data_IF_651532841945
#
_entry.id   IF_651532841945
#
_cell.length_a   1.000
_cell.length_b   1.000
_cell.length_c   1.000
_cell.angle_alpha   90.00
_cell.angle_beta   90.00
_cell.angle_gamma   90.00
#
_symmetry.space_group_name_H-M   'P 1'
#
loop_
_entity.id
_entity.type
_entity.pdbx_description
1 polymer ?
#
# COMPACT_ATOMS: atom_id res chain seq x y z
N UNK A 1 5.32 -0.45 18.00
CA UNK A 1 6.23 -1.28 17.28
C UNK A 1 6.66 -2.32 18.85
N UNK A 2 7.13 -1.90 19.62
CA UNK A 2 7.48 -3.04 20.72
C UNK A 2 5.66 -4.04 20.65
N UNK A 3 4.87 -2.93 21.51
CA UNK A 3 3.41 -3.83 21.48
C UNK A 3 3.44 -4.86 20.65
N UNK A 4 3.99 -4.57 18.88
CA UNK A 4 3.57 -5.33 17.92
C UNK A 4 4.69 -6.92 17.67
N UNK A 5 5.87 -6.62 18.69
CA UNK A 5 7.10 -7.63 18.74
C UNK A 5 6.80 -8.47 19.28
N UNK A 6 5.78 -7.93 20.28
CA UNK A 6 5.11 -8.87 21.51
C UNK A 6 4.13 -9.73 20.97
N UNK A 7 2.86 -9.27 20.25
CA UNK A 7 1.71 -9.77 19.92
C UNK A 7 2.35 -10.55 18.36
N UNK A 8 2.76 -10.66 17.62
CA UNK A 8 3.49 -10.70 16.16
C UNK A 8 4.88 -11.72 16.07
N UNK A 9 5.48 -11.41 17.35
CA UNK A 9 6.40 -11.92 17.12
C UNK A 9 7.77 -10.82 16.44
N UNK A 10 8.84 -10.37 17.20
CA UNK A 10 9.88 -10.00 16.77
C UNK A 10 10.44 -10.53 15.33
N UNK A 11 10.63 -11.88 14.74
CA UNK A 11 11.23 -12.40 13.93
C UNK A 11 10.20 -12.20 12.62
N UNK A 12 8.66 -11.79 12.77
CA UNK A 12 8.24 -11.29 12.09
C UNK A 12 7.79 -9.77 11.44
N UNK A 13 8.71 -9.21 12.20
CA UNK A 13 9.32 -7.77 11.83
C UNK A 13 9.57 -8.00 10.36
N UNK A 14 9.35 -7.04 9.36
CA UNK A 14 9.93 -6.98 8.17
C UNK A 14 10.49 -5.65 8.22
N UNK A 15 10.01 -5.01 8.19
CA UNK A 15 10.51 -3.14 8.51
C UNK A 15 9.79 -1.93 8.52
N UNK A 16 10.63 -0.80 8.99
CA UNK A 16 9.67 0.01 8.67
C UNK A 16 9.72 1.13 7.37
N UNK A 17 8.25 1.24 6.58
CA UNK A 17 8.72 2.52 5.97
C UNK A 17 7.90 4.06 6.65
N UNK A 18 9.08 4.65 6.09
CA UNK A 18 9.01 6.04 6.13
C UNK A 18 8.45 6.55 5.16
N UNK A 19 6.48 7.61 5.36
CA UNK A 19 6.24 7.93 4.08
C UNK A 19 6.08 9.64 4.50
N UNK A 20 6.62 10.39 3.92
CA UNK A 20 6.77 11.93 3.60
C UNK A 20 5.37 12.73 3.39
N UNK A 21 4.37 12.45 4.54
CA UNK A 21 3.29 13.46 4.42
C UNK A 21 3.15 14.46 4.22
N UNK A 22 3.86 15.24 4.00
CA UNK A 22 3.91 17.10 3.98
C UNK A 22 5.35 17.24 3.07
N UNK A 23 4.83 18.11 1.82
CA UNK A 23 5.87 18.69 0.86
C UNK A 23 6.76 19.30 1.60
N UNK A 24 6.41 20.20 2.15
CA UNK A 24 6.72 21.70 2.50
C UNK A 24 7.41 21.71 4.29
N UNK A 25 8.75 21.86 4.58
CA UNK A 25 9.09 22.34 6.11
C UNK A 25 8.14 23.24 6.48
N UNK A 26 7.47 22.92 8.11
CA UNK A 26 6.70 23.78 8.56
C UNK A 26 8.04 24.95 9.33
N UNK A 27 7.94 26.31 8.60
CA UNK A 27 8.51 27.36 9.37
C UNK A 27 8.49 27.59 10.68
N UNK A 28 7.01 27.25 11.55
CA UNK A 28 6.38 27.33 12.64
C UNK A 28 6.38 26.28 13.58
N UNK A 29 7.61 25.31 12.89
CA UNK A 29 6.97 23.69 13.85
C UNK A 29 7.75 24.39 15.40
N UNK A 30 7.37 23.44 16.33
CA UNK A 30 7.83 23.29 17.77
C UNK A 30 9.68 23.13 17.66
N UNK A 31 9.80 23.68 18.58
CA UNK A 31 11.57 23.53 18.64
C UNK A 31 12.55 23.52 17.17
N UNK A 32 11.67 24.00 16.39
CA UNK A 32 12.39 24.40 14.75
C UNK A 32 12.47 23.11 13.98
N UNK A 33 11.86 22.11 14.47
CA UNK A 33 12.13 20.55 14.10
C UNK A 33 10.72 20.36 13.33
N UNK A 34 10.73 20.30 11.86
CA UNK A 34 8.95 20.18 11.82
C UNK A 34 9.14 18.41 10.97
N UNK A 35 8.27 18.12 11.91
CA UNK A 35 7.63 16.23 11.61
C UNK A 35 6.71 16.18 10.30
N UNK A 36 7.78 15.79 9.45
CA UNK A 36 7.21 15.91 7.81
C UNK A 36 6.74 14.54 7.72
N UNK A 37 7.17 13.44 7.99
CA UNK A 37 6.58 11.95 7.69
C UNK A 37 6.16 11.15 8.89
N UNK A 38 5.74 9.94 8.38
CA UNK A 38 4.54 9.11 9.41
C UNK A 38 5.60 7.91 8.83
N UNK A 39 5.35 6.93 10.47
CA UNK A 39 5.76 5.84 9.69
C UNK A 39 4.69 4.29 9.60
N UNK A 40 4.90 3.64 8.72
CA UNK A 40 4.31 2.27 8.35
C UNK A 40 4.78 0.83 9.10
N UNK A 41 4.53 0.59 9.95
CA UNK A 41 4.76 -0.68 10.22
C UNK A 41 4.57 -1.77 9.81
N UNK A 42 5.56 -3.00 9.27
CA UNK A 42 4.92 -4.02 8.28
C UNK A 42 5.41 -5.19 9.32
N UNK A 43 4.90 -6.12 9.55
CA UNK A 43 4.84 -7.26 10.34
C UNK A 43 3.95 -8.34 8.74
N UNK A 44 5.04 -9.75 8.96
CA UNK A 44 4.16 -11.05 8.32
C UNK A 44 4.40 -11.96 9.03
N UNK A 45 2.71 -12.87 8.86
CA UNK A 45 3.11 -13.95 9.55
C UNK A 45 3.45 -15.15 9.38
N UNK A 46 4.57 -15.27 8.31
CA UNK A 46 5.51 -15.97 7.55
C UNK A 46 6.43 -15.85 6.87
N UNK A 47 7.78 -14.94 7.14
CA UNK A 47 8.61 -14.04 6.57
C UNK A 47 9.33 -15.07 5.55
N UNK A 48 9.31 -16.50 5.37
CA UNK A 48 10.15 -17.54 4.62
C UNK A 48 9.33 -17.82 3.47
N UNK A 49 7.89 -17.51 3.45
CA UNK A 49 6.85 -18.01 2.73
C UNK A 49 6.39 -17.16 1.72
N UNK A 50 6.67 -15.53 1.68
CA UNK A 50 5.82 -14.03 1.50
C UNK A 50 6.91 -13.30 0.91
N UNK A 51 6.57 -13.14 -0.19
CA UNK A 51 7.67 -11.94 -0.77
C UNK A 51 6.40 -10.88 -1.23
N UNK A 52 6.76 -9.57 -1.17
CA UNK A 52 5.95 -8.96 -1.95
C UNK A 52 6.06 -8.64 -3.10
N UNK A 53 4.65 -7.73 -3.81
CA UNK A 53 4.68 -7.46 -4.85
C UNK A 53 5.24 -6.30 -5.28
N UNK A 54 6.03 -6.24 -6.59
CA UNK A 54 6.53 -5.06 -7.13
C UNK A 54 5.75 -3.58 -7.44
N UNK A 55 6.09 -2.35 -7.23
CA UNK A 55 5.42 -1.20 -7.20
C UNK A 55 5.59 -0.83 -9.02
N UNK A 56 4.60 -0.38 -9.54
CA UNK A 56 4.79 0.61 -10.56
C UNK A 56 5.88 1.46 -10.69
N UNK A 57 6.73 1.61 -11.89
CA UNK A 57 7.01 2.99 -11.37
C UNK A 57 6.57 3.78 -11.63
N UNK A 58 7.01 5.32 -11.40
CA UNK A 58 6.46 6.44 -11.83
C UNK A 58 6.28 7.69 -12.98
N UNK A 59 6.00 8.01 -13.32
CA UNK A 59 5.82 8.77 -14.49
C UNK A 59 7.51 9.09 -14.63
N UNK A 60 7.76 9.93 -13.91
CA UNK A 60 9.29 10.81 -13.60
C UNK A 60 10.41 9.35 -14.05
N UNK A 61 10.37 8.35 -13.22
CA UNK A 61 11.45 7.08 -13.56
C UNK A 61 11.03 6.87 -14.53
N UNK A 62 9.90 6.78 -15.69
CA UNK A 62 9.55 5.66 -17.01
C UNK A 62 10.24 7.07 -18.10
N UNK A 63 10.49 8.27 -17.60
CA UNK A 63 10.74 9.35 -18.59
C UNK A 63 12.28 9.23 -18.84
N UNK A 64 12.79 8.66 -18.14
CA UNK A 64 14.54 8.49 -17.89
C UNK A 64 14.33 7.01 -19.52
N UNK A 65 13.60 6.76 -19.45
CA UNK A 65 13.61 5.33 -20.24
C UNK A 65 13.55 5.96 -22.01
N UNK A 66 14.32 6.01 -22.73
CA UNK A 66 14.37 6.59 -24.13
C UNK A 66 14.85 5.43 -25.25
N UNK A 67 14.42 5.75 -26.72
CA UNK A 67 15.15 5.07 -27.77
C UNK A 67 16.15 5.70 -28.79
N UNK A 68 17.63 6.27 -27.82
CA UNK A 68 17.59 7.38 -28.83
C UNK A 68 18.77 6.86 -30.53
N UNK A 69 18.82 5.36 -30.61
CA UNK A 69 19.15 4.68 -31.56
C UNK A 69 18.97 3.20 -32.04
N UNK A 70 17.33 3.62 -31.93
CA UNK A 70 16.17 3.22 -32.68
C UNK A 70 16.60 1.36 -32.26
N UNK A 71 16.90 0.97 -30.92
CA UNK A 71 17.04 -0.37 -30.80
C UNK A 71 15.57 -1.27 -30.70
N UNK A 72 15.80 -2.37 -31.48
CA UNK A 72 14.18 -3.05 -31.44
C UNK A 72 13.58 -3.79 -30.34
N UNK A 73 14.26 -3.53 -29.22
CA UNK A 73 13.63 -4.11 -28.10
C UNK A 73 13.07 -2.56 -27.10
N UNK A 74 13.09 -1.57 -27.69
CA UNK A 74 12.51 -0.10 -27.52
C UNK A 74 13.01 0.25 -26.32
N UNK A 75 12.21 1.21 -25.74
CA UNK A 75 12.86 2.10 -24.60
C UNK A 75 13.86 1.50 -23.59
N UNK A 76 14.97 2.22 -23.30
CA UNK A 76 15.62 1.73 -22.26
C UNK A 76 16.42 2.71 -21.78
N UNK A 77 17.20 2.57 -20.54
CA UNK A 77 18.02 3.65 -20.07
C UNK A 77 19.37 3.26 -19.38
N UNK A 78 20.57 4.25 -19.58
CA UNK A 78 21.70 3.42 -18.89
C UNK A 78 22.18 3.13 -17.37
N UNK A 79 22.89 2.15 -17.74
CA UNK A 79 23.05 2.16 -16.05
C UNK A 79 24.74 1.97 -16.07
N UNK A 80 25.87 2.31 -15.01
CA UNK A 80 27.53 2.00 -14.84
C UNK A 80 27.34 0.74 -15.09
N UNK A 81 28.51 0.43 -16.04
CA UNK A 81 29.18 -1.12 -16.14
C UNK A 81 30.05 -0.91 -15.07
N UNK A 82 30.25 -0.27 -14.19
CA UNK A 82 31.37 -0.09 -12.99
C UNK A 82 30.48 -0.17 -11.32
N UNK A 83 31.23 -0.97 -10.93
CA UNK A 83 30.76 -1.14 -9.49
C UNK A 83 32.76 -0.53 -8.46
N UNK A 84 32.00 -0.39 -7.00
CA UNK A 84 32.63 0.64 -6.54
C UNK A 84 34.10 -0.26 -5.99
N UNK A 85 35.01 -0.29 -6.43
CA UNK A 85 36.77 -0.77 -5.37
C UNK A 85 36.63 -0.05 -4.05
N UNK A 86 35.87 0.63 -3.17
CA UNK A 86 36.25 1.38 -2.10
C UNK A 86 35.23 0.76 -1.26
N UNK A 87 33.93 0.46 -1.39
CA UNK A 87 33.19 -0.30 -0.74
C UNK A 87 33.25 -1.98 -0.45
N UNK A 88 32.50 -2.63 0.83
CA UNK A 88 32.40 -3.68 0.80
C UNK A 88 33.55 -4.74 0.91
N UNK A 89 33.26 -6.10 0.83
CA UNK A 89 33.83 -7.05 0.69
C UNK A 89 34.98 -7.00 -0.18
N UNK A 90 34.47 -6.15 -1.30
CA UNK A 90 35.35 -6.14 -2.40
C UNK A 90 36.35 -5.13 -2.49
N UNK A 91 35.98 -4.11 -1.88
CA UNK A 91 36.66 -2.72 -1.15
C UNK A 91 37.95 -3.27 -0.69
N UNK A 92 37.55 -3.84 0.32
CA UNK A 92 38.73 -4.38 1.30
C UNK A 92 39.52 -5.38 0.78
N UNK A 93 39.05 -6.73 0.20
CA UNK A 93 39.66 -7.68 -0.62
C UNK A 93 40.70 -6.42 -1.48
N UNK A 94 40.22 -5.90 -2.41
CA UNK A 94 41.44 -4.68 -3.54
C UNK A 94 41.99 -3.75 -2.71
N UNK A 95 41.84 -3.22 -1.47
CA UNK A 95 42.77 -2.22 -0.47
C UNK A 95 44.11 -3.59 -0.02
N UNK A 96 44.03 -4.97 0.09
CA UNK A 96 44.99 -5.45 0.24
C UNK A 96 45.67 -6.19 -0.12
N UNK A 97 44.99 -6.41 -1.44
CA UNK A 97 45.64 -7.39 -2.85
C UNK A 97 46.13 -6.22 -3.98
N UNK A 98 45.94 -4.95 -3.89
CA UNK A 98 45.79 -4.48 -5.20
C UNK A 98 45.10 -5.09 -6.41
N UNK A 99 44.72 -5.80 -6.31
CA UNK A 99 44.49 -6.74 -7.42
C UNK A 99 42.51 -6.98 -7.96
N UNK A 100 42.36 -6.37 -9.24
CA UNK A 100 40.80 -6.46 -9.25
C UNK A 100 41.01 -6.93 -10.93
N UNK A 101 40.34 -7.90 -11.16
CA UNK A 101 39.34 -8.70 -12.24
C UNK A 101 38.99 -7.78 -13.26
N UNK A 102 38.43 -6.77 -12.40
CA UNK A 102 37.79 -5.41 -13.35
C UNK A 102 38.50 -4.01 -13.58
N UNK A 103 40.08 -4.13 -13.21
CA UNK A 103 40.98 -3.33 -13.61
C UNK A 103 41.41 -3.83 -15.62
N UNK A 104 40.48 -3.94 -16.40
CA UNK A 104 41.00 -3.91 -18.06
C UNK A 104 40.22 -2.34 -18.73
N UNK A 105 40.82 -2.53 -19.99
CA UNK A 105 40.61 -1.73 -20.97
C UNK A 105 39.21 -2.36 -22.00
N UNK A 106 38.08 -1.60 -22.15
CA UNK A 106 37.22 -1.90 -22.83
C UNK A 106 37.60 -1.05 -23.89
N UNK A 107 38.01 -1.77 -25.26
CA UNK A 107 37.55 -0.77 -26.74
C UNK A 107 36.41 -0.76 -27.13
N UNK A 108 36.13 0.35 -27.69
CA UNK A 108 34.93 1.42 -28.15
C UNK A 108 34.97 0.34 -29.68
N UNK A 109 33.63 0.29 -30.56
CA UNK A 109 34.19 0.16 -32.04
C UNK A 109 34.90 1.01 -32.73
N UNK A 110 34.67 2.48 -32.45
CA UNK A 110 35.68 3.35 -32.75
C UNK A 110 37.22 3.04 -32.86
N UNK A 111 37.52 2.19 -32.08
CA UNK A 111 38.65 1.80 -31.32
C UNK A 111 39.30 2.77 -30.19
N UNK A 112 38.23 3.51 -29.37
CA UNK A 112 38.91 4.24 -28.63
C UNK A 112 38.72 3.26 -27.12
N UNK A 113 39.85 3.14 -26.47
CA UNK A 113 40.21 2.37 -25.15
C UNK A 113 39.56 3.49 -23.86
N UNK A 114 38.72 2.85 -22.90
CA UNK A 114 38.46 3.25 -21.98
C UNK A 114 38.49 2.56 -20.57
N UNK A 115 38.59 3.31 -19.60
CA UNK A 115 39.66 2.87 -18.34
C UNK A 115 38.58 3.05 -17.38
N UNK A 116 38.34 2.19 -16.29
CA UNK A 116 37.42 3.06 -15.30
C UNK A 116 37.78 3.94 -14.46
N UNK A 117 37.02 4.90 -13.92
CA UNK A 117 37.46 5.57 -13.33
C UNK A 117 38.33 5.62 -11.73
N UNK A 118 39.22 6.06 -11.47
CA UNK A 118 39.50 5.66 -9.67
C UNK A 118 38.47 5.50 -8.79
N UNK A 119 39.24 4.63 -8.09
CA UNK A 119 37.87 3.58 -6.94
C UNK A 119 36.86 3.10 -7.76
N UNK A 120 36.85 3.00 -8.88
CA UNK A 120 35.64 1.99 -9.18
C UNK A 120 36.60 0.79 -10.37
N UNK A 121 36.05 -0.39 -11.01
CA UNK A 121 36.42 -1.42 -11.77
C UNK A 121 35.31 -1.48 -12.67
N UNK A 122 35.13 -2.03 -13.82
CA UNK A 122 34.33 -3.19 -14.90
C UNK A 122 33.69 -3.71 -13.84
N UNK A 123 32.94 -4.54 -14.41
CA UNK A 123 32.19 -5.90 -14.16
C UNK A 123 33.17 -6.61 -14.43
N UNK A 124 32.85 -8.55 -14.42
CA UNK A 124 33.82 -9.13 -14.89
C UNK A 124 34.34 -9.03 -16.62
N UNK A 125 34.91 -9.46 -17.14
CA UNK A 125 35.75 -9.53 -18.58
C UNK A 125 34.25 -10.43 -19.01
N UNK A 126 34.10 -11.39 -18.56
CA UNK A 126 33.19 -12.17 -19.33
C UNK A 126 31.73 -11.57 -19.09
N UNK A 127 30.98 -11.06 -18.41
CA UNK A 127 30.05 -10.22 -18.11
C UNK A 127 30.03 -9.09 -19.00
N UNK A 128 31.61 -8.31 -19.51
CA UNK A 128 31.12 -7.48 -20.63
C UNK A 128 31.54 -7.95 -21.75
N UNK A 129 31.54 -8.78 -22.54
CA UNK A 129 31.67 -9.75 -23.94
C UNK A 129 30.05 -10.57 -23.82
N UNK A 130 29.56 -10.98 -22.99
CA UNK A 130 27.99 -11.04 -23.13
C UNK A 130 27.23 -10.29 -23.48
N UNK A 131 27.44 -8.81 -22.96
CA UNK A 131 26.90 -7.47 -22.93
C UNK A 131 26.88 -7.04 -24.66
N UNK A 132 28.29 -7.19 -24.91
CA UNK A 132 29.26 -6.91 -26.43
C UNK A 132 27.99 -7.57 -27.22
N UNK A 133 28.17 -9.08 -27.04
CA UNK A 133 27.55 -10.26 -27.94
C UNK A 133 25.83 -9.81 -27.80
N UNK A 134 25.34 -9.07 -26.84
CA UNK A 134 23.77 -8.67 -26.94
C UNK A 134 23.37 -7.53 -27.55
N UNK A 135 24.74 -6.74 -27.67
CA UNK A 135 24.22 -5.83 -28.25
C UNK A 135 23.53 -4.36 -27.01
N UNK A 136 24.38 -4.71 -25.84
CA UNK A 136 23.46 -3.93 -24.40
C UNK A 136 24.25 -2.81 -24.14
N UNK A 137 25.82 -2.44 -24.50
CA UNK A 137 26.66 -1.26 -24.29
C UNK A 137 26.26 -0.36 -25.38
N UNK A 138 25.93 0.79 -24.68
CA UNK A 138 25.95 2.24 -25.18
C UNK A 138 27.15 2.78 -25.07
N UNK A 139 27.89 3.18 -26.41
CA UNK A 139 28.77 3.95 -26.35
C UNK A 139 28.76 5.55 -26.75
N UNK A 140 27.14 6.10 -26.34
CA UNK A 140 26.79 7.35 -26.45
C UNK A 140 27.00 7.66 -28.49
N UNK A 141 26.15 8.50 -28.26
CA UNK A 141 25.56 9.01 -30.04
C UNK A 141 26.80 8.92 -31.05
N UNK A 142 27.74 9.82 -30.44
CA UNK A 142 29.21 9.34 -31.33
C UNK A 142 30.15 8.53 -31.48
N UNK A 143 29.49 7.31 -30.32
CA UNK A 143 30.32 6.10 -30.28
C UNK A 143 31.30 6.32 -29.70
N UNK A 144 31.50 7.82 -28.68
CA UNK A 144 33.06 7.81 -28.02
C UNK A 144 31.94 8.39 -26.25
N UNK A 145 31.42 7.72 -26.22
CA UNK A 145 31.35 7.99 -24.46
C UNK A 145 31.49 6.78 -23.66
N UNK A 146 31.88 6.88 -22.56
CA UNK A 146 32.06 5.78 -21.58
C UNK A 146 31.29 4.85 -21.91
N UNK A 147 31.36 3.93 -21.81
CA UNK A 147 30.55 2.46 -21.92
C UNK A 147 29.64 2.43 -21.05
N UNK A 148 28.05 2.27 -21.35
CA UNK A 148 27.04 2.12 -20.20
C UNK A 148 26.06 0.77 -20.56
N UNK A 149 25.64 0.40 -19.38
CA UNK A 149 24.73 -0.69 -19.96
C UNK A 149 23.25 0.06 -19.96
N UNK A 150 22.76 -1.14 -21.84
CA UNK A 150 21.24 -0.27 -21.61
C UNK A 150 20.64 -1.58 -20.84
N UNK A 151 19.46 -0.82 -19.98
CA UNK A 151 18.58 -1.70 -19.56
C UNK A 151 16.68 -1.07 -20.09
N UNK A 152 16.32 -2.15 -20.32
CA UNK A 152 15.66 -1.76 -21.19
C UNK A 152 14.35 -1.92 -20.42
N UNK A 153 13.16 -1.57 -21.05
CA UNK A 153 11.80 -1.00 -20.09
C UNK A 153 10.91 -2.31 -20.40
N UNK A 154 11.06 -3.27 -21.34
CA UNK A 154 10.60 -4.23 -21.83
C UNK A 154 10.51 -5.43 -20.91
N UNK A 155 12.54 -5.66 -20.42
CA UNK A 155 12.61 -6.29 -19.78
C UNK A 155 12.67 -6.53 -17.90
N UNK A 156 12.25 -5.17 -17.50
CA UNK A 156 12.02 -4.31 -16.12
C UNK A 156 10.49 -4.71 -16.34
N UNK A 157 9.54 -4.78 -17.15
CA UNK A 157 7.94 -4.86 -16.95
C UNK A 157 7.49 -3.64 -16.19
N UNK A 158 7.99 -2.32 -16.47
CA UNK A 158 7.57 -0.82 -15.87
C UNK A 158 7.61 -1.21 -14.05
N UNK A 159 8.63 -2.26 -13.51
CA UNK A 159 7.76 -2.11 -11.95
C UNK A 159 9.16 -1.74 -11.05
N UNK A 160 9.26 -1.45 -9.74
CA UNK A 160 10.53 -1.41 -9.04
C UNK A 160 10.21 -1.84 -7.96
N UNK A 161 11.33 -2.44 -7.16
CA UNK A 161 11.32 -3.06 -5.51
C UNK A 161 10.86 -1.46 -5.12
N UNK A 162 10.08 -2.52 -3.90
CA UNK A 162 10.16 -1.26 -2.79
C UNK A 162 11.27 -0.65 -1.92
N UNK A 163 11.21 0.65 -2.12
CA UNK A 163 11.87 1.36 -0.80
C UNK A 163 11.14 1.35 0.57
N UNK A 164 11.89 1.73 1.18
CA UNK A 164 11.59 1.92 2.46
C UNK A 164 11.48 3.81 3.01
N UNK A 165 11.38 4.18 1.50
CA UNK A 165 11.74 5.78 2.03
C UNK A 165 10.58 6.50 1.12
N UNK A 166 9.20 6.32 1.26
CA UNK A 166 8.18 6.83 0.32
C UNK A 166 8.00 8.70 0.11
N UNK A 167 8.20 9.06 -0.89
CA UNK A 167 8.02 10.22 -1.09
C UNK A 167 6.81 11.05 -1.53
N UNK A 168 6.32 12.17 -1.12
CA UNK A 168 4.40 12.58 -1.19
C UNK A 168 4.55 12.47 -2.76
N UNK A 169 5.45 12.61 -3.44
CA UNK A 169 4.87 12.72 -5.07
C UNK A 169 4.58 11.71 -5.95
N UNK A 170 4.94 10.47 -5.30
CA UNK A 170 5.03 9.34 -5.86
C UNK A 170 3.57 8.52 -5.29
N UNK A 171 3.69 8.85 -3.55
CA UNK A 171 2.81 8.39 -2.57
C UNK A 171 1.41 9.21 -1.88
N UNK A 172 1.13 10.06 -2.85
CA UNK A 172 0.59 10.67 -1.79
C UNK A 172 0.94 11.82 -0.87
N UNK A 173 0.20 12.99 -0.57
CA UNK A 173 0.30 13.37 0.73
C UNK A 173 -1.28 14.22 1.45
N UNK A 174 -0.94 14.70 2.67
CA UNK A 174 -2.37 15.05 3.33
C UNK A 174 -2.82 15.71 2.45
N UNK A 175 -2.19 16.77 2.13
CA UNK A 175 -2.94 17.89 0.86
C UNK A 175 -3.46 17.15 -0.17
N UNK A 176 -2.96 16.16 -0.62
CA UNK A 176 -3.72 14.92 -1.56
C UNK A 176 -5.35 14.81 -1.17
N UNK A 177 -4.80 13.96 -0.30
CA UNK A 177 -5.83 13.56 0.91
C UNK A 177 -7.14 14.65 0.85
N UNK A 178 -6.52 15.89 1.16
CA UNK A 178 -7.75 16.67 1.70
C UNK A 178 -8.15 17.06 0.36
N UNK A 179 -7.80 17.39 -0.70
CA UNK A 179 -8.11 17.60 -2.37
C UNK A 179 -9.06 16.71 -3.07
N UNK A 180 -9.01 15.32 -2.30
CA UNK A 180 -10.08 13.84 -2.91
C UNK A 180 -10.84 13.83 -1.81
N UNK A 181 -11.41 14.77 -0.70
CA UNK A 181 -12.35 14.61 0.17
C UNK A 181 -13.42 15.63 -0.40
N UNK A 182 -12.66 16.80 -0.97
CA UNK A 182 -13.50 18.26 -1.33
C UNK A 182 -14.21 17.64 -2.58
N UNK A 183 -13.41 17.36 -3.61
CA UNK A 183 -14.23 16.68 -4.53
C UNK A 183 -15.22 15.32 -4.46
N UNK A 184 -14.98 14.45 -3.66
CA UNK A 184 -16.13 13.85 -3.20
C UNK A 184 -17.16 14.48 -2.60
N UNK A 185 -16.69 15.22 -1.40
CA UNK A 185 -17.90 16.05 -0.62
C UNK A 185 -17.91 17.56 -1.26
N UNK A 186 -18.29 17.95 -2.46
CA UNK A 186 -18.05 19.40 -2.67
C UNK A 186 -19.19 20.31 -1.83
N UNK A 187 -20.20 20.11 -1.31
CA UNK A 187 -21.20 20.80 -0.58
C UNK A 187 -20.89 20.94 0.77
N UNK A 188 -19.46 19.80 1.56
CA UNK A 188 -19.40 20.22 2.93
C UNK A 188 -18.13 20.75 2.92
N UNK A 189 -17.83 21.60 1.89
CA UNK A 189 -16.34 22.14 2.09
C UNK A 189 -16.12 23.19 3.11
N UNK A 190 -17.61 23.74 4.09
CA UNK A 190 -17.27 24.32 5.20
C UNK A 190 -17.87 24.40 5.87
N UNK A 191 -18.47 23.20 6.48
CA UNK A 191 -18.77 22.56 7.45
C UNK A 191 -19.00 21.17 8.31
N UNK A 192 -19.26 21.73 9.59
CA UNK A 192 -19.08 19.86 10.00
C UNK A 192 -18.33 18.49 10.17
N UNK A 193 -18.86 18.41 8.61
CA UNK A 193 -18.13 16.78 8.35
C UNK A 193 -16.67 16.83 7.83
N UNK A 194 -15.54 17.72 7.89
CA UNK A 194 -14.47 17.99 8.13
C UNK A 194 -13.84 16.52 8.42
N UNK A 195 -13.92 15.32 8.03
CA UNK A 195 -12.86 14.34 8.27
C UNK A 195 -11.20 15.18 8.38
N UNK A 196 -10.83 14.83 9.58
CA UNK A 196 -9.87 16.12 9.82
C UNK A 196 -8.60 15.52 9.30
N UNK A 197 -8.42 14.40 9.16
CA UNK A 197 -7.22 13.71 8.29
C UNK A 197 -7.10 12.50 7.81
N UNK A 198 -7.88 12.65 6.33
CA UNK A 198 -7.96 11.35 5.64
C UNK A 198 -6.50 11.09 4.98
N UNK A 199 -6.46 9.74 4.90
CA UNK A 199 -5.42 8.95 4.12
C UNK A 199 -5.56 9.02 2.75
N UNK A 200 -4.61 9.55 1.91
CA UNK A 200 -4.78 9.95 0.36
C UNK A 200 -4.91 8.14 -0.60
N UNK A 201 -5.36 8.37 -1.17
CA UNK A 201 -6.08 6.85 -2.25
C UNK A 201 -4.75 6.11 -2.66
N UNK A 202 -3.48 7.33 -3.38
CA UNK A 202 -2.36 6.63 -4.10
C UNK A 202 -1.50 5.74 -2.42
N UNK A 203 -1.31 6.44 -1.49
CA UNK A 203 -0.45 5.82 -0.13
C UNK A 203 -1.57 4.35 0.15
N UNK A 204 -2.60 4.60 -0.06
CA UNK A 204 -3.58 2.75 0.28
C UNK A 204 -3.60 1.65 -0.67
N UNK A 205 -3.17 2.58 -2.36
CA UNK A 205 -3.36 2.02 -3.26
C UNK A 205 -1.76 1.27 -3.69
N UNK A 206 -0.59 1.89 -3.26
CA UNK A 206 0.71 1.35 -2.90
C UNK A 206 0.63 -0.11 -1.98
N UNK A 207 0.24 0.23 -0.61
CA UNK A 207 0.11 -0.82 0.37
C UNK A 207 -0.75 -1.60 0.11
N UNK A 208 -1.88 -1.78 -0.69
CA UNK A 208 -2.59 -2.91 -1.00
C UNK A 208 -2.07 -3.83 -2.55
N UNK A 209 -1.64 -3.26 -2.95
CA UNK A 209 -0.71 -3.61 -3.95
C UNK A 209 0.50 -4.33 -3.94
N UNK A 210 1.47 -4.01 -3.15
CA UNK A 210 2.29 -4.93 -2.21
C UNK A 210 1.86 -5.85 -1.88
N UNK A 211 0.83 -5.44 -1.00
CA UNK A 211 0.21 -7.19 0.17
C UNK A 211 -0.70 -7.69 -0.57
N UNK A 212 -1.56 -7.62 -1.53
CA UNK A 212 -2.59 -8.18 -2.15
C UNK A 212 -2.12 -8.14 -3.75
N UNK A 213 -3.57 -9.13 -3.81
CA UNK A 213 -3.70 -9.46 -5.76
C UNK A 213 -5.03 -9.18 -5.53
N UNK A 214 -5.26 -9.40 -7.04
CA UNK A 214 -7.10 -9.34 -7.37
C UNK A 214 -7.85 -10.29 -6.72
N UNK A 215 -9.10 -10.00 -5.88
CA UNK A 215 -9.82 -11.08 -5.18
C UNK A 215 -9.63 -11.46 -3.32
N UNK A 216 -7.96 -10.92 -3.06
CA UNK A 216 -8.06 -11.17 -1.84
C UNK A 216 -8.42 -10.19 -1.22
N UNK A 217 -8.61 -10.36 0.25
CA UNK A 217 -9.54 -9.67 1.59
C UNK A 217 -8.83 -9.02 1.84
N UNK A 218 -8.87 -7.10 2.09
CA UNK A 218 -8.11 -6.48 3.01
C UNK A 218 -9.02 -5.85 4.39
N UNK A 219 -8.20 -6.38 5.26
CA UNK A 219 -9.26 -6.05 6.23
C UNK A 219 -7.97 -4.27 7.34
N UNK A 220 -9.53 -3.57 7.25
CA UNK A 220 -9.18 -2.00 7.86
C UNK A 220 -10.40 -1.86 9.15
N UNK A 221 -10.08 -2.06 10.51
CA UNK A 221 -10.51 -1.94 11.64
C UNK A 221 -10.75 -0.71 12.39
N UNK A 222 -10.28 0.42 11.56
CA UNK A 222 -10.07 1.87 11.62
C UNK A 222 -10.20 2.28 10.59
N UNK A 223 -11.67 2.18 10.08
CA UNK A 223 -11.90 2.16 8.83
C UNK A 223 -12.15 4.36 7.89
N UNK A 224 -12.01 5.15 9.35
CA UNK A 224 -11.98 6.53 9.09
C UNK A 224 -12.66 6.74 8.23
N UNK A 225 -12.55 8.20 7.21
CA UNK A 225 -13.45 8.27 5.78
C UNK A 225 -13.20 7.04 5.16
N UNK A 226 -13.28 5.83 5.01
CA UNK A 226 -13.53 4.42 4.33
C UNK A 226 -12.07 4.83 2.96
N UNK A 227 -10.90 5.38 3.37
CA UNK A 227 -9.78 5.06 2.18
C UNK A 227 -9.63 3.96 2.12
N UNK A 228 -9.51 2.76 2.71
CA UNK A 228 -8.74 1.65 2.48
C UNK A 228 -9.74 0.52 1.57
N UNK A 229 -11.25 1.01 1.86
CA UNK A 229 -12.07 0.26 1.77
C UNK A 229 -12.32 0.56 0.38
N UNK A 230 -12.09 1.96 -0.04
CA UNK A 230 -12.23 2.84 -1.50
C UNK A 230 -11.49 2.00 -2.46
N UNK A 231 -10.41 1.55 -1.93
CA UNK A 231 -8.97 1.84 -3.04
C UNK A 231 -9.04 0.06 -3.41
N UNK A 232 -9.58 -0.90 -2.07
CA UNK A 232 -9.95 -2.18 -2.60
C UNK A 232 -10.43 -2.62 -2.94
N UNK A 233 -11.78 -1.88 -3.30
CA UNK A 233 -12.78 -1.93 -4.01
C UNK A 233 -12.48 -1.70 -5.87
N UNK A 234 -12.10 -0.54 -5.60
CA UNK A 234 -11.51 0.04 -7.16
C UNK A 234 -10.24 -0.54 -7.99
N UNK A 235 -9.50 -1.33 -6.87
CA UNK A 235 -8.57 -2.60 -7.15
C UNK A 235 -9.14 -3.68 -7.26
N UNK A 236 -10.41 -3.94 -6.97
CA UNK A 236 -10.96 -5.09 -7.26
C UNK A 236 -10.63 -5.85 -6.18
N UNK A 237 -10.31 -5.67 -5.04
CA UNK A 237 -9.96 -6.56 -3.68
C UNK A 237 -11.37 -6.55 -2.78
N UNK A 238 -11.65 -7.64 -2.46
CA UNK A 238 -12.74 -7.94 -1.17
C UNK A 238 -12.06 -6.56 0.06
N UNK A 239 -13.59 -6.29 0.54
CA UNK A 239 -12.63 -5.85 2.25
C UNK A 239 -13.50 -5.97 3.29
N UNK A 240 -12.92 -5.67 4.25
CA UNK A 240 -13.52 -5.58 5.85
C UNK A 240 -13.39 -4.43 5.93
N UNK A 241 -13.83 -3.77 6.42
CA UNK A 241 -13.76 -2.27 7.06
C UNK A 241 -14.43 -2.22 8.53
N UNK A 242 -14.18 -1.50 9.73
CA UNK A 242 -14.80 -1.03 11.13
C UNK A 242 -14.81 0.33 11.41
N UNK A 243 -15.76 0.89 11.54
CA UNK A 243 -15.34 2.48 11.83
C UNK A 243 -16.72 2.24 13.47
N UNK A 244 -15.69 2.99 14.71
CA UNK A 244 -16.73 3.23 15.39
C UNK A 244 -17.43 4.39 15.73
N UNK A 245 -17.12 5.21 15.53
CA UNK A 245 -17.68 6.76 15.46
C UNK A 245 -18.59 7.07 14.45
N UNK A 246 -19.94 7.71 14.91
CA UNK A 246 -21.28 7.87 14.38
C UNK A 246 -20.61 8.77 13.02
N UNK A 247 -20.18 9.57 12.23
CA UNK A 247 -20.02 9.64 11.32
C UNK A 247 -19.56 8.65 9.93
N UNK A 248 -20.01 7.59 10.68
CA UNK A 248 -19.31 6.72 9.35
C UNK A 248 -20.52 7.17 8.40
N UNK A 249 -21.88 7.00 8.91
CA UNK A 249 -23.34 7.31 7.79
C UNK A 249 -22.67 8.26 6.58
N UNK A 250 -22.11 9.60 7.00
CA UNK A 250 -21.77 10.97 6.13
C UNK A 250 -20.76 10.65 5.38
N UNK A 251 -20.02 9.45 5.67
CA UNK A 251 -18.58 10.11 5.06
C UNK A 251 -17.81 8.57 5.04
N UNK A 252 -18.04 7.47 5.46
CA UNK A 252 -17.69 6.17 4.85
C UNK A 252 -18.99 5.71 3.78
N UNK A 253 -19.78 5.28 4.94
CA UNK A 253 -20.83 4.80 3.92
C UNK A 253 -21.30 5.94 2.25
N UNK A 254 -21.31 7.55 2.47
CA UNK A 254 -21.43 7.64 0.95
C UNK A 254 -20.53 7.83 -0.07
N UNK A 255 -19.18 7.57 1.56
CA UNK A 255 -17.78 7.38 0.35
C UNK A 255 -17.90 5.95 -0.62
N UNK A 256 -18.38 5.13 -0.39
CA UNK A 256 -18.53 3.82 -0.79
C UNK A 256 -19.35 3.58 -1.56
N UNK A 257 -20.82 4.47 -1.54
CA UNK A 257 -22.03 4.50 -2.42
C UNK A 257 -21.04 5.43 -3.00
N UNK A 258 -20.87 6.22 -3.29
CA UNK A 258 -20.13 7.13 -5.19
C UNK A 258 -18.86 6.36 -5.63
N UNK A 259 -18.38 5.25 -4.72
CA UNK A 259 -17.52 4.38 -5.09
C UNK A 259 -18.24 3.52 -6.32
N UNK A 260 -18.95 2.73 -5.87
CA UNK A 260 -20.38 1.72 -6.38
C UNK A 260 -20.59 2.45 -7.80
N UNK A 261 -21.05 3.87 -7.49
CA UNK A 261 -21.67 5.17 -8.74
C UNK A 261 -20.57 5.30 -10.27
N UNK A 262 -19.26 4.83 -9.32
CA UNK A 262 -18.06 5.44 -10.58
C UNK A 262 -17.74 6.72 -10.21
N UNK A 263 -17.50 7.21 -9.43
CA UNK A 263 -16.84 8.30 -9.17
C UNK A 263 -15.07 8.39 -9.45
N UNK A 264 -15.09 9.37 -9.91
CA UNK A 264 -13.43 9.54 -10.95
C UNK A 264 -12.42 10.37 -10.12
N UNK A 265 -12.40 10.41 -8.74
CA UNK A 265 -11.65 10.89 -7.79
C UNK A 265 -10.72 9.76 -7.17
N UNK A 266 -9.48 10.20 -6.50
CA UNK A 266 -8.59 9.73 -6.05
C UNK A 266 -7.56 8.65 -7.43
N UNK A 267 -7.77 6.94 -7.13
CA UNK A 267 -7.01 6.15 -8.01
C UNK A 267 -7.91 6.27 -9.32
N UNK A 268 -9.02 6.45 -9.48
CA UNK A 268 -10.02 5.52 -10.15
C UNK A 268 -9.72 5.60 -11.63
N UNK A 269 -8.84 7.11 -12.61
CA UNK A 269 -8.57 6.98 -13.45
C UNK A 269 -7.24 6.32 -13.66
N UNK A 270 -6.30 5.83 -12.77
CA UNK A 270 -5.70 4.70 -12.59
C UNK A 270 -5.70 3.37 -12.68
N UNK A 271 -6.91 2.94 -12.42
CA UNK A 271 -7.45 1.39 -12.31
C UNK A 271 -8.24 1.43 -13.85
N UNK A 272 -8.54 2.25 -14.08
CA UNK A 272 -10.01 2.58 -15.07
C UNK A 272 -11.12 2.21 -14.71
N UNK A 273 -11.44 2.97 -12.95
CA UNK A 273 -12.98 2.58 -12.48
C UNK A 273 -13.97 3.04 -13.12
N UNK A 274 -14.97 2.29 -13.21
CA UNK A 274 -16.03 3.05 -14.28
C UNK A 274 -17.64 2.71 -13.23
N UNK A 275 -17.29 2.13 -11.50
CA UNK A 275 -18.09 1.50 -10.99
C UNK A 275 -18.76 0.04 -10.71
N UNK A 276 -19.42 -0.17 -10.30
CA UNK A 276 -20.32 -1.62 -9.54
C UNK A 276 -19.55 -2.18 -8.50
N UNK A 277 -20.17 -3.27 -8.64
CA UNK A 277 -19.84 -4.29 -6.87
C UNK A 277 -20.98 -3.87 -6.12
N UNK A 278 -20.60 -3.84 -4.42
CA UNK A 278 -21.47 -4.14 -3.21
C UNK A 278 -20.81 -3.72 -2.41
N UNK A 279 -21.34 -3.31 -1.25
CA UNK A 279 -21.03 -3.34 0.14
C UNK A 279 -22.34 -4.04 1.32
N UNK A 280 -22.02 -4.51 2.22
CA UNK A 280 -23.11 -5.12 3.04
C UNK A 280 -22.87 -3.93 4.56
N UNK A 281 -24.00 -3.58 4.84
CA UNK A 281 -23.38 -2.59 6.31
C UNK A 281 -23.98 -3.63 7.19
N UNK A 282 -23.71 -3.25 8.25
CA UNK A 282 -24.23 -3.99 9.32
C UNK A 282 -23.48 -3.08 10.94
N UNK A 283 -24.42 -3.17 11.87
CA UNK A 283 -24.21 -2.57 12.95
C UNK A 283 -24.14 -3.68 14.27
N UNK A 284 -23.00 -4.03 15.04
CA UNK A 284 -23.60 -4.35 16.52
C UNK A 284 -24.13 -3.80 17.00
N UNK A 285 -25.28 -4.68 17.52
CA UNK A 285 -26.41 -4.19 18.57
C UNK A 285 -25.72 -5.11 19.92
N UNK A 286 -26.31 -4.19 21.04
CA UNK A 286 -26.39 -5.12 22.61
C UNK A 286 -26.76 -6.13 22.54
N UNK A 287 -26.50 -7.34 22.41
CA UNK A 287 -26.79 -9.00 22.93
C UNK A 287 -28.47 -8.70 23.39
N UNK A 288 -29.48 -8.79 22.69
CA UNK A 288 -30.88 -8.85 23.32
C UNK A 288 -31.15 -7.94 24.02
N UNK A 289 -30.79 -6.23 23.41
CA UNK A 289 -30.86 -5.22 24.31
C UNK A 289 -32.40 -4.91 23.56
N UNK A 290 -33.11 -5.11 22.13
CA UNK A 290 -34.34 -5.19 21.91
C UNK A 290 -35.18 -6.04 22.71
N UNK A 291 -34.67 -7.02 22.69
CA UNK A 291 -35.32 -8.10 24.09
C UNK A 291 -35.81 -7.60 25.20
N UNK A 292 -34.61 -7.20 25.75
CA UNK A 292 -34.61 -6.35 26.91
C UNK A 292 -35.70 -5.51 27.17
N UNK A 293 -35.78 -4.51 26.15
CA UNK A 293 -36.44 -3.30 25.76
C UNK A 293 -37.90 -3.45 25.73
N UNK A 294 -37.82 -4.64 25.26
CA UNK A 294 -39.50 -5.28 24.83
C UNK A 294 -39.91 -5.61 26.19
N UNK A 295 -39.34 -6.33 27.14
CA UNK A 295 -39.28 -6.99 28.26
C UNK A 295 -39.85 -5.70 29.15
N UNK A 296 -39.06 -4.58 29.26
CA UNK A 296 -39.05 -3.67 30.29
C UNK A 296 -40.37 -2.37 29.83
N UNK A 297 -40.66 -2.65 28.51
CA UNK A 297 -42.27 -2.15 28.16
C UNK A 297 -43.46 -3.36 28.19
N UNK A 298 -42.64 -4.17 28.70
CA UNK A 298 -44.12 -5.13 28.53
C UNK A 298 -44.92 -4.87 30.22
N UNK A 299 -46.11 -4.44 29.80
CA UNK A 299 -47.33 -3.79 30.64
C UNK A 299 -48.14 -5.12 31.41
N UNK A 300 -48.01 -6.30 30.27
CA UNK A 300 -48.79 -7.07 30.30
C UNK A 300 -48.35 -8.53 30.12
N UNK A 301 -48.81 -9.94 31.02
CA UNK A 301 -48.44 -11.09 31.18
C UNK A 301 -48.63 -11.32 29.50
N UNK A 302 -49.65 -11.32 28.61
CA UNK A 302 -49.73 -11.47 27.44
C UNK A 302 -48.28 -11.11 26.49
N UNK A 303 -48.30 -9.84 26.83
CA UNK A 303 -46.83 -9.33 26.16
C UNK A 303 -45.74 -10.08 26.39
N UNK A 304 -44.87 -10.28 27.78
CA UNK A 304 -44.32 -11.17 27.91
C UNK A 304 -44.51 -12.71 27.35
N UNK A 305 -45.48 -12.90 27.17
CA UNK A 305 -45.42 -14.79 26.72
C UNK A 305 -45.72 -14.48 25.15
N UNK A 306 -45.79 -13.64 24.50
CA UNK A 306 -45.40 -13.55 23.06
C UNK A 306 -44.02 -13.05 23.10
N UNK A 307 -43.13 -12.29 23.46
CA UNK A 307 -41.71 -12.01 23.84
C UNK A 307 -41.04 -13.46 24.20
N UNK A 308 -41.37 -13.89 24.99
CA UNK A 308 -40.37 -15.73 25.42
C UNK A 308 -40.53 -16.26 23.92
N UNK A 309 -42.36 -16.22 23.47
CA UNK A 309 -41.68 -17.24 21.84
C UNK A 309 -41.34 -17.10 20.72
N UNK A 310 -40.94 -15.36 21.00
CA UNK A 310 -39.87 -14.58 20.42
C UNK A 310 -38.35 -15.14 20.04
N UNK A 311 -37.77 -15.05 21.69
CA UNK A 311 -37.00 -15.72 22.12
C UNK A 311 -36.85 -17.74 22.04
N UNK A 312 -37.10 -18.25 21.91
CA UNK A 312 -37.54 -19.59 21.01
C UNK A 312 -36.98 -20.00 19.68
N UNK A 313 -37.62 -18.99 19.17
CA UNK A 313 -38.01 -19.18 17.69
C UNK A 313 -36.40 -18.19 17.28
N UNK A 314 -35.73 -17.96 17.80
CA UNK A 314 -34.36 -16.73 17.45
C UNK A 314 -33.61 -17.64 17.52
N UNK A 315 -33.18 -18.58 18.63
CA UNK A 315 -32.30 -19.74 18.57
C UNK A 315 -30.96 -18.67 19.77
N UNK A 316 -31.44 -17.57 20.32
CA UNK A 316 -30.73 -17.01 20.80
C UNK A 316 -30.73 -17.09 22.42
N UNK A 317 -31.24 -18.15 22.97
CA UNK A 317 -31.09 -18.20 24.68
C UNK A 317 -30.09 -19.00 24.57
N UNK A 318 -29.10 -18.18 25.63
CA UNK A 318 -28.22 -19.02 26.60
C UNK A 318 -28.56 -20.25 27.18
N UNK A 319 -27.16 -21.48 26.23
CA UNK A 319 -26.78 -22.52 26.45
C UNK A 319 -27.01 -23.10 28.36
N UNK A 320 -27.06 -22.16 28.88
CA UNK A 320 -27.31 -21.90 30.75
C UNK A 320 -28.48 -21.87 30.79
N UNK A 321 -29.46 -21.60 29.90
CA UNK A 321 -30.82 -22.11 30.67
C UNK A 321 -31.58 -22.69 29.87
N UNK A 322 -32.74 -23.53 30.24
CA UNK A 322 -33.34 -24.83 29.95
C UNK A 322 -34.82 -23.67 29.40
N UNK A 323 -35.29 -23.53 28.00
CA UNK A 323 -36.39 -23.24 27.42
C UNK A 323 -37.80 -24.27 28.41
N UNK A 324 -37.41 -25.22 28.52
CA UNK A 324 -38.88 -26.33 28.97
C UNK A 324 -38.98 -25.93 30.36
N UNK A 325 -38.24 -26.05 31.30
CA UNK A 325 -37.51 -25.24 32.89
C UNK A 325 -38.93 -23.77 32.73
N UNK A 326 -38.65 -22.91 32.13
CA UNK A 326 -39.71 -21.44 32.07
C UNK A 326 -40.77 -22.04 31.11
N UNK A 327 -41.03 -22.63 30.15
CA UNK A 327 -42.32 -23.31 29.33
C UNK A 327 -43.00 -23.86 30.92
N UNK A 328 -42.80 -24.68 31.33
CA UNK A 328 -43.44 -25.40 32.47
C UNK A 328 -44.26 -24.29 33.47
N UNK A 329 -43.40 -23.24 33.80
CA UNK A 329 -43.72 -21.98 34.79
C UNK A 329 -44.36 -21.23 33.93
N UNK A 330 -44.83 -21.28 32.81
CA UNK A 330 -45.19 -20.14 32.02
C UNK A 330 -46.40 -19.49 32.37
N UNK A 331 -47.36 -20.07 33.65
CA UNK A 331 -48.29 -19.57 34.36
C UNK A 331 -47.87 -18.73 35.51
N UNK A 332 -46.48 -18.63 36.23
CA UNK A 332 -46.08 -17.63 36.47
C UNK A 332 -45.77 -16.02 35.98
N UNK A 333 -46.00 -16.00 34.79
CA UNK A 333 -46.10 -14.84 34.45
C UNK A 333 -47.52 -13.55 34.70
N UNK A 334 -48.70 -14.97 34.93
CA UNK A 334 -49.86 -14.15 35.33
C UNK A 334 -50.05 -13.32 37.21
#
# INVERSE_FOLDING_TARGET
KILCDEVFGRDNFVTTIVWQKFHSVKSNAEYNISKSHDNIIVYVRKPNLMTFNKLPMSEEALKVYKNPDNDPRGKWRTAPLTVSLLGGARGASYARTGISNGLYEIIAPNGKSHKPTTGRCWFSKKKVEELKKDNRIWWGKDGNAIPMEKIFLSEKGGTKTISTFWNHKDFGSNKKANEEMKILFPDNSGGELNFSTPKPEKLMSSIINIASNKNDIVLDFFAGSGTTASVAHKMNRKFITCEQMDYVENTTIERLKKVITGEQGGISKDVDWQGGGSFTYCELTQHNANIIDKIEQADTTEALKLIWHEIEKTDFISYKIRPETINENIHEFE
#
